data_IF_515672480901
#
_entry.id   IF_515672480901
#
_cell.length_a   1.000
_cell.length_b   1.000
_cell.length_c   1.000
_cell.angle_alpha   90.00
_cell.angle_beta   90.00
_cell.angle_gamma   90.00
#
_symmetry.space_group_name_H-M   'P 1'
#
loop_
_entity.id
_entity.type
_entity.pdbx_description
1 polymer ?
#
# COMPACT_ATOMS: atom_id res chain seq x y z
N UNK A 1 13.65 -31.71 -18.06
CA UNK A 1 14.26 -30.61 -18.50
C UNK A 1 13.38 -29.44 -18.28
N UNK A 2 11.90 -29.31 -19.03
CA UNK A 2 11.01 -29.03 -19.04
C UNK A 2 9.89 -28.36 -17.82
N UNK A 3 9.91 -29.22 -16.73
CA UNK A 3 9.81 -29.14 -15.19
C UNK A 3 10.25 -28.31 -14.52
N UNK A 4 11.69 -28.24 -14.24
CA UNK A 4 12.58 -27.40 -13.68
C UNK A 4 12.44 -26.21 -14.19
N UNK A 5 12.26 -25.71 -15.83
CA UNK A 5 12.21 -24.06 -15.68
C UNK A 5 11.00 -23.85 -15.09
N UNK A 6 9.80 -24.38 -15.12
CA UNK A 6 8.50 -23.72 -14.79
C UNK A 6 8.64 -23.15 -13.53
N UNK A 7 9.31 -23.93 -12.42
CA UNK A 7 10.00 -23.80 -10.69
C UNK A 7 10.72 -22.55 -10.82
N UNK A 8 11.93 -22.89 -11.72
CA UNK A 8 12.46 -21.45 -11.86
C UNK A 8 12.06 -20.13 -12.13
N UNK A 9 11.00 -20.33 -12.79
CA UNK A 9 10.43 -19.14 -13.30
C UNK A 9 9.42 -18.56 -12.55
N UNK A 10 8.80 -19.70 -11.80
CA UNK A 10 8.15 -19.11 -10.71
C UNK A 10 8.90 -18.28 -9.74
N UNK A 11 9.62 -18.99 -9.34
CA UNK A 11 10.78 -18.20 -8.32
C UNK A 11 10.89 -16.93 -8.59
N UNK A 12 10.99 -16.69 -10.11
CA UNK A 12 11.99 -14.90 -10.59
C UNK A 12 10.36 -14.50 -10.43
N UNK A 13 9.03 -14.98 -10.37
CA UNK A 13 8.41 -13.61 -10.75
C UNK A 13 7.60 -13.29 -8.92
N UNK A 14 7.99 -14.19 -8.42
CA UNK A 14 7.74 -14.20 -6.21
C UNK A 14 8.82 -13.22 -5.96
N UNK A 15 10.03 -13.17 -6.72
CA UNK A 15 10.82 -12.17 -6.29
C UNK A 15 10.68 -10.98 -6.81
N UNK A 16 10.42 -10.64 -8.46
CA UNK A 16 9.92 -9.08 -8.98
C UNK A 16 8.85 -8.74 -8.06
N UNK A 17 7.83 -9.17 -7.46
CA UNK A 17 6.48 -8.74 -6.65
C UNK A 17 6.42 -8.32 -5.57
N UNK A 18 7.81 -8.89 -4.68
CA UNK A 18 8.19 -8.29 -3.62
C UNK A 18 8.99 -6.90 -3.67
N UNK A 19 9.89 -7.33 -4.82
CA UNK A 19 11.17 -6.37 -5.25
C UNK A 19 10.59 -4.77 -5.74
N UNK A 20 9.17 -4.64 -6.28
CA UNK A 20 7.90 -3.63 -6.54
C UNK A 20 7.60 -3.15 -5.24
N UNK A 21 7.24 -4.36 -4.36
CA UNK A 21 6.61 -3.56 -3.11
C UNK A 21 7.46 -2.68 -2.20
N UNK A 22 8.50 -2.60 -2.03
CA UNK A 22 9.58 -2.50 -1.08
C UNK A 22 9.71 -1.07 -2.11
N UNK A 23 9.97 -1.14 -3.46
CA UNK A 23 10.65 0.30 -3.74
C UNK A 23 9.65 1.04 -3.59
N UNK A 24 7.75 0.88 -3.21
CA UNK A 24 7.09 1.73 -3.52
C UNK A 24 6.66 2.33 -1.78
N UNK A 25 7.08 1.70 -1.28
CA UNK A 25 7.04 1.87 0.34
C UNK A 25 8.15 2.64 0.73
N UNK A 26 9.33 2.35 0.20
CA UNK A 26 10.39 3.49 0.17
C UNK A 26 10.15 4.84 -0.48
N UNK A 27 9.67 5.04 -1.83
CA UNK A 27 9.19 5.68 -2.59
C UNK A 27 7.97 7.11 -1.72
N UNK A 28 7.30 6.31 -0.76
CA UNK A 28 6.28 6.72 0.08
C UNK A 28 6.96 7.68 1.30
N UNK A 29 8.09 6.59 1.93
CA UNK A 29 8.79 7.18 3.10
C UNK A 29 9.56 8.64 2.81
N UNK A 30 10.38 8.79 1.40
CA UNK A 30 10.83 9.54 0.84
C UNK A 30 10.12 10.60 0.33
N UNK A 31 9.07 10.54 0.14
CA UNK A 31 8.08 11.39 -0.28
C UNK A 31 7.80 12.62 0.64
N UNK A 32 8.32 13.88 0.26
CA UNK A 32 7.96 14.66 0.77
C UNK A 32 6.11 15.47 0.80
N UNK A 33 5.34 14.43 0.05
CA UNK A 33 3.93 14.97 0.75
C UNK A 33 3.56 13.49 0.05
N UNK A 34 2.65 12.59 1.07
CA UNK A 34 1.60 11.79 0.97
C UNK A 34 0.52 12.27 0.64
N UNK A 35 -0.44 11.00 -0.04
CA UNK A 35 -1.94 11.15 -0.10
C UNK A 35 -2.40 10.63 1.00
N UNK A 36 -3.89 10.98 1.69
CA UNK A 36 -4.65 10.42 2.81
C UNK A 36 -4.37 8.26 2.66
N UNK A 37 -4.65 8.59 1.33
CA UNK A 37 -5.18 6.90 0.73
C UNK A 37 -3.53 6.33 1.00
N UNK A 38 -2.48 6.70 0.54
CA UNK A 38 -1.18 6.22 0.96
C UNK A 38 -0.96 6.54 2.76
N UNK A 39 -1.15 7.47 2.96
CA UNK A 39 -0.93 7.48 4.83
C UNK A 39 -1.84 6.36 5.51
N UNK A 40 -3.21 5.79 5.00
CA UNK A 40 -3.92 4.80 5.22
C UNK A 40 -3.02 3.82 5.59
N UNK A 41 -2.79 3.45 4.23
CA UNK A 41 -2.24 2.64 2.94
C UNK A 41 -0.97 2.05 4.22
N UNK A 42 0.23 2.98 4.84
CA UNK A 42 1.30 2.74 5.51
C UNK A 42 0.71 2.28 6.80
N UNK A 43 -0.35 2.66 7.54
CA UNK A 43 -0.68 1.97 8.67
C UNK A 43 -1.18 1.13 8.67
N UNK A 44 -2.00 0.83 7.99
CA UNK A 44 -2.57 -0.86 7.99
C UNK A 44 -1.73 -1.87 7.37
N UNK A 45 -0.63 -1.67 6.47
CA UNK A 45 0.94 -2.47 6.11
C UNK A 45 1.13 -2.73 7.28
N UNK A 46 1.74 -1.44 7.83
CA UNK A 46 2.46 -1.33 9.07
C UNK A 46 2.00 -2.43 10.32
N UNK A 47 0.68 -2.38 10.32
CA UNK A 47 -0.44 -2.99 11.38
C UNK A 47 -0.29 -4.51 11.20
N UNK A 48 0.09 -5.17 9.68
CA UNK A 48 0.09 -6.69 9.15
C UNK A 48 -1.42 -7.06 9.02
N UNK A 49 -2.52 -5.90 9.17
CA UNK A 49 -3.78 -5.93 8.62
C UNK A 49 -3.92 -6.55 7.09
N UNK A 50 -2.69 -5.82 5.85
CA UNK A 50 -2.99 -5.78 4.97
C UNK A 50 -1.35 -6.42 4.11
N UNK A 51 -1.65 -6.78 2.75
CA UNK A 51 -0.18 -7.43 2.47
C UNK A 51 0.30 -5.99 1.49
N UNK A 52 1.45 -5.83 1.74
CA UNK A 52 2.42 -4.47 0.83
C UNK A 52 1.90 -4.71 -0.69
N UNK A 53 1.48 -6.04 -1.19
CA UNK A 53 0.76 -5.17 -2.38
C UNK A 53 -0.79 -5.18 -2.72
N UNK A 54 -1.35 -4.74 -1.99
CA UNK A 54 -2.80 -3.96 -1.61
C UNK A 54 -2.90 -2.64 -2.34
N UNK A 55 -3.87 -2.23 -3.15
CA UNK A 55 -3.79 -1.06 -3.41
C UNK A 55 -4.30 0.22 -2.69
N UNK A 56 -3.36 1.19 -2.19
CA UNK A 56 -3.98 2.11 -1.28
C UNK A 56 -5.44 2.74 -1.27
N UNK A 57 -6.20 2.41 -2.29
CA UNK A 57 -7.19 2.71 -2.80
C UNK A 57 -8.83 2.18 -2.31
N UNK A 58 -8.16 0.44 -1.95
CA UNK A 58 -8.77 -0.31 -1.65
C UNK A 58 -8.84 -0.37 -0.03
N UNK A 59 -7.59 0.02 0.38
CA UNK A 59 -7.38 0.34 2.02
C UNK A 59 -8.13 1.27 2.47
N UNK A 60 -8.07 2.16 1.83
CA UNK A 60 -8.55 3.63 2.09
C UNK A 60 -10.35 3.30 2.13
N UNK A 61 -10.86 2.80 1.43
CA UNK A 61 -12.59 2.08 1.53
C UNK A 61 -12.93 1.08 2.35
N UNK A 62 -11.82 0.59 2.99
CA UNK A 62 -11.99 -0.47 4.14
C UNK A 62 -11.96 0.81 5.37
N UNK A 63 -11.01 1.94 5.55
CA UNK A 63 -10.81 2.44 6.37
C UNK A 63 -11.98 3.21 6.59
N UNK A 64 -12.69 3.75 5.75
CA UNK A 64 -13.90 4.42 5.47
C UNK A 64 -15.32 3.75 6.06
N UNK A 65 -14.95 2.41 5.89
CA UNK A 65 -16.21 1.67 5.95
C UNK A 65 -15.91 1.62 7.77
N UNK A 66 -14.83 1.41 7.97
CA UNK A 66 -14.45 0.61 9.68
C UNK A 66 -14.45 1.95 10.52
N UNK A 67 -14.87 2.98 9.93
CA UNK A 67 -14.90 4.11 10.72
C UNK A 67 -13.79 5.15 10.85
N UNK A 68 -12.83 4.59 10.61
CA UNK A 68 -11.45 5.03 11.15
C UNK A 68 -11.00 6.36 10.00
N UNK A 69 -11.48 6.68 9.07
CA UNK A 69 -11.32 7.58 8.15
C UNK A 69 -12.83 8.46 7.64
N UNK A 70 -12.89 9.80 8.18
CA UNK A 70 -14.48 10.51 7.47
C UNK A 70 -14.48 9.90 6.24
N UNK A 71 -15.71 9.44 5.28
CA UNK A 71 -16.33 9.69 4.38
C UNK A 71 -16.37 10.81 3.37
N UNK A 72 -15.76 12.03 4.32
CA UNK A 72 -15.92 13.13 3.30
C UNK A 72 -14.20 13.67 3.19
N UNK A 73 -13.22 12.86 3.57
CA UNK A 73 -11.67 12.85 3.32
C UNK A 73 -11.86 12.26 1.85
N UNK A 74 -10.42 12.97 1.13
CA UNK A 74 -10.23 12.93 -0.50
C UNK A 74 -9.03 12.37 -0.28
N UNK A 75 -8.76 10.71 -1.06
CA UNK A 75 -7.81 10.19 -1.11
C UNK A 75 -7.23 10.25 -1.80
N UNK A 76 -6.99 11.49 -2.61
CA UNK A 76 -6.30 11.87 -3.77
C UNK A 76 -5.25 13.28 -2.71
N UNK A 77 -5.95 13.66 -2.08
CA UNK A 77 -5.40 15.00 -1.14
C UNK A 77 -3.73 14.61 -0.39
N UNK A 78 -3.24 15.50 -0.51
CA UNK A 78 -2.11 15.32 0.66
C UNK A 78 -2.62 15.49 1.82
N UNK A 79 -1.85 14.38 2.95
CA UNK A 79 -2.46 14.74 4.09
C UNK A 79 -2.22 15.97 4.84
N UNK A 80 -2.79 16.16 5.76
CA UNK A 80 -2.59 17.59 6.45
C UNK A 80 -2.79 17.52 7.90
N UNK A 81 -2.03 18.04 8.80
CA UNK A 81 -2.63 18.17 10.54
C UNK A 81 -4.03 18.31 10.44
N UNK A 82 -4.46 19.57 9.63
CA UNK A 82 -5.91 20.43 9.82
C UNK A 82 -7.33 18.69 9.72
N UNK A 83 -7.00 17.67 8.61
CA UNK A 83 -7.21 16.49 9.04
C UNK A 83 -7.68 15.39 10.07
N UNK A 84 -6.94 15.73 10.96
CA UNK A 84 -6.44 15.26 12.28
C UNK A 84 -7.46 15.51 13.89
N UNK A 85 -7.90 16.33 13.08
CA UNK A 85 -9.43 17.35 14.51
C UNK A 85 -10.64 16.62 14.47
#
# INVERSE_FOLDING_TARGET
>A
MKKVYGCFMFFLLAGMLTAQSAVFIDELLTSNKITYAQAVYLVFIGNGEYQDTAKPGDIFSEAVKRKWVSSTAQPDKPITVAHYA
#
